data_IF_601802208237
#
_entry.id   IF_601802208237
#
_cell.length_a   1.000
_cell.length_b   1.000
_cell.length_c   1.000
_cell.angle_alpha   90.00
_cell.angle_beta   90.00
_cell.angle_gamma   90.00
#
_symmetry.space_group_name_H-M   'P 1'
#
loop_
_entity.id
_entity.type
_entity.pdbx_description
1 polymer ?
#
# COMPACT_ATOMS: atom_id res chain seq x y z
N UNK A 1 18.89 16.74 -14.80
CA UNK A 1 18.88 17.54 -16.47
C UNK A 1 17.11 17.76 -16.09
N UNK A 2 16.81 19.04 -16.35
CA UNK A 2 15.04 19.27 -16.85
C UNK A 2 14.94 19.27 -18.40
N UNK A 3 14.04 18.47 -18.53
CA UNK A 3 12.87 18.81 -20.17
C UNK A 3 11.86 19.63 -19.57
N UNK A 4 11.76 20.63 -20.79
CA UNK A 4 10.18 21.17 -21.05
C UNK A 4 9.29 20.74 -22.21
N UNK A 5 8.52 20.69 -21.94
CA UNK A 5 7.49 19.59 -22.53
C UNK A 5 6.39 20.55 -22.50
N UNK A 6 5.31 20.78 -23.98
CA UNK A 6 4.20 21.47 -24.12
C UNK A 6 3.45 20.59 -24.80
N UNK A 7 2.48 20.45 -24.34
CA UNK A 7 0.92 19.82 -24.73
C UNK A 7 -0.65 20.13 -25.14
N UNK A 8 -1.44 19.86 -25.94
CA UNK A 8 -3.15 20.71 -26.02
C UNK A 8 -3.75 19.46 -24.56
N UNK A 9 -4.57 20.09 -23.65
CA UNK A 9 -5.30 19.72 -23.05
C UNK A 9 -6.83 20.01 -22.89
N UNK A 10 -7.37 19.14 -22.90
CA UNK A 10 -8.84 18.96 -23.08
C UNK A 10 -9.06 20.06 -21.97
N UNK A 11 -10.12 20.99 -21.96
CA UNK A 11 -10.39 22.04 -21.10
C UNK A 11 -11.10 21.87 -19.60
N UNK A 12 -12.09 21.17 -19.71
CA UNK A 12 -12.78 21.08 -18.53
C UNK A 12 -11.94 19.73 -17.78
N UNK A 13 -11.07 18.88 -18.25
CA UNK A 13 -9.96 17.90 -17.67
C UNK A 13 -8.89 19.15 -16.68
N UNK A 14 -8.38 20.08 -17.81
CA UNK A 14 -7.16 20.80 -16.88
C UNK A 14 -8.31 21.66 -15.88
N UNK A 15 -9.67 21.93 -16.13
CA UNK A 15 -9.91 23.15 -15.37
C UNK A 15 -10.45 22.52 -13.63
N UNK A 16 -10.69 20.66 -13.98
CA UNK A 16 -10.32 20.37 -12.81
C UNK A 16 -9.38 19.86 -12.34
N UNK A 17 -8.35 19.56 -12.92
CA UNK A 17 -6.83 19.22 -12.46
C UNK A 17 -6.69 20.86 -11.60
N UNK A 18 -6.86 21.91 -12.40
CA UNK A 18 -6.51 23.31 -11.21
C UNK A 18 -7.32 23.60 -9.38
N UNK A 19 -8.59 23.02 -9.94
CA UNK A 19 -9.49 22.53 -8.57
C UNK A 19 -8.56 21.60 -7.56
N UNK A 20 -8.84 20.18 -8.22
CA UNK A 20 -7.69 19.68 -7.41
C UNK A 20 -6.45 20.02 -6.61
N UNK A 21 -5.53 20.80 -7.52
CA UNK A 21 -4.22 21.50 -6.84
C UNK A 21 -4.53 22.37 -5.92
N UNK A 22 -5.66 23.29 -6.00
CA UNK A 22 -5.78 23.96 -4.96
C UNK A 22 -6.51 23.29 -3.56
N UNK A 23 -6.97 22.51 -3.75
CA UNK A 23 -7.14 21.42 -2.74
C UNK A 23 -6.13 20.65 -1.93
N UNK A 24 -5.38 20.11 -2.81
CA UNK A 24 -4.14 19.25 -2.28
C UNK A 24 -2.19 20.57 -2.07
N UNK A 25 -3.06 22.10 -2.68
CA UNK A 25 -1.53 22.77 -2.35
C UNK A 25 -0.29 22.58 -2.93
N UNK A 26 -0.25 21.69 -4.42
CA UNK A 26 0.76 21.49 -4.69
C UNK A 26 0.95 22.32 -5.52
N UNK A 27 2.32 22.60 -6.16
CA UNK A 27 2.25 23.18 -7.49
C UNK A 27 2.05 22.30 -8.47
N UNK A 28 2.57 23.30 -9.71
CA UNK A 28 1.67 22.76 -11.24
C UNK A 28 2.94 21.31 -11.60
N UNK A 29 3.73 21.60 -11.44
CA UNK A 29 5.32 20.52 -11.62
C UNK A 29 5.52 19.56 -10.86
N UNK A 30 4.93 19.60 -9.68
CA UNK A 30 5.26 18.53 -8.65
C UNK A 30 3.96 17.52 -8.84
N UNK A 31 2.43 18.05 -9.26
CA UNK A 31 1.83 17.26 -9.92
C UNK A 31 1.73 16.14 -10.28
N UNK A 32 1.98 17.34 -12.35
CA UNK A 32 2.33 16.89 -13.58
C UNK A 32 3.58 15.81 -13.40
N UNK A 33 4.81 16.24 -12.62
CA UNK A 33 5.55 14.95 -12.12
C UNK A 33 5.34 13.60 -12.07
N UNK A 34 4.35 13.95 -10.63
CA UNK A 34 3.48 12.50 -10.01
C UNK A 34 2.99 11.81 -10.91
N UNK A 35 2.07 12.27 -11.46
CA UNK A 35 1.19 12.13 -12.53
C UNK A 35 1.73 10.87 -13.66
N UNK A 36 2.87 11.34 -14.04
CA UNK A 36 4.03 11.28 -15.23
C UNK A 36 4.60 9.78 -14.51
N UNK A 37 5.05 9.78 -12.85
CA UNK A 37 5.79 8.73 -11.97
C UNK A 37 4.60 7.69 -11.99
N UNK A 38 3.45 7.74 -11.25
CA UNK A 38 2.00 7.14 -11.41
C UNK A 38 1.84 6.17 -12.60
N UNK A 39 1.80 7.05 -13.79
CA UNK A 39 1.63 6.77 -15.09
C UNK A 39 2.71 5.39 -16.18
N UNK A 40 3.85 5.85 -15.46
CA UNK A 40 5.14 4.58 -15.70
C UNK A 40 4.82 3.35 -14.57
N UNK A 41 4.78 3.71 -13.52
CA UNK A 41 4.32 2.80 -12.96
C UNK A 41 3.71 1.69 -12.67
N UNK A 42 2.21 2.42 -13.41
CA UNK A 42 1.36 1.45 -13.61
C UNK A 42 1.25 0.50 -15.19
N UNK A 43 2.24 1.30 -16.08
CA UNK A 43 2.39 0.70 -17.09
C UNK A 43 3.35 0.23 -17.48
N UNK A 44 4.29 -0.29 -16.50
CA UNK A 44 5.16 -1.28 -16.34
C UNK A 44 5.02 -2.30 -15.70
N UNK A 45 3.28 -2.30 -14.58
CA UNK A 45 2.92 -3.12 -13.78
C UNK A 45 2.03 -4.12 -14.92
N UNK A 46 1.44 -3.33 -15.63
CA UNK A 46 0.60 -4.13 -16.70
C UNK A 46 1.36 -4.59 -17.56
N UNK A 47 2.33 -4.31 -18.55
CA UNK A 47 3.55 -5.08 -19.44
C UNK A 47 3.99 -6.44 -18.47
N UNK A 48 4.33 -6.16 -17.37
CA UNK A 48 4.72 -7.15 -17.03
C UNK A 48 3.48 -8.15 -16.52
N UNK A 49 2.70 -8.24 -16.33
CA UNK A 49 1.26 -9.02 -16.24
C UNK A 49 0.87 -9.34 -17.60
N UNK A 50 1.35 -8.81 -18.29
CA UNK A 50 1.06 -9.48 -20.06
C UNK A 50 2.07 -10.33 -20.04
N UNK A 51 3.45 -10.20 -19.70
CA UNK A 51 4.32 -11.34 -19.59
C UNK A 51 4.72 -12.19 -19.12
N UNK A 52 3.02 -13.00 -19.08
CA UNK A 52 3.22 -13.99 -18.06
C UNK A 52 3.77 -14.82 -19.27
N UNK A 53 4.61 -15.69 -19.54
CA UNK A 53 5.22 -16.94 -20.18
C UNK A 53 4.65 -18.58 -19.21
N UNK A 54 3.92 -19.10 -20.41
CA UNK A 54 2.95 -20.14 -19.96
C UNK A 54 3.91 -21.12 -19.22
N UNK A 55 3.90 -21.52 -17.60
CA UNK A 55 4.62 -22.81 -17.25
C UNK A 55 5.77 -23.49 -17.87
N UNK A 56 7.27 -23.33 -17.46
CA UNK A 56 8.25 -23.67 -17.55
C UNK A 56 8.59 -23.43 -16.63
N UNK A 57 9.31 -24.95 -16.10
CA UNK A 57 9.98 -24.94 -14.85
C UNK A 57 11.25 -24.53 -14.63
N UNK A 58 12.01 -24.58 -14.06
CA UNK A 58 13.44 -24.00 -13.54
C UNK A 58 14.44 -22.88 -13.64
N UNK A 59 14.73 -22.08 -13.11
CA UNK A 59 16.38 -21.06 -13.33
C UNK A 59 15.95 -20.67 -14.45
N UNK A 60 16.27 -19.14 -14.24
CA UNK A 60 16.87 -18.30 -15.40
C UNK A 60 16.66 -16.91 -14.36
N UNK A 61 17.84 -16.31 -13.81
CA UNK A 61 18.22 -14.78 -13.11
C UNK A 61 17.43 -13.77 -13.75
N UNK A 62 16.90 -13.19 -13.04
CA UNK A 62 16.43 -11.84 -13.00
C UNK A 62 15.34 -11.34 -13.40
N UNK A 63 14.50 -12.16 -12.65
CA UNK A 63 12.21 -11.87 -12.02
C UNK A 63 12.67 -10.83 -10.78
N UNK A 64 12.45 -10.03 -10.63
CA UNK A 64 11.66 -9.19 -9.47
C UNK A 64 11.50 -9.91 -8.33
N UNK A 65 12.75 -10.91 -8.16
CA UNK A 65 12.66 -11.67 -6.87
C UNK A 65 11.53 -11.32 -5.78
N UNK A 66 11.22 -10.13 -5.59
CA UNK A 66 10.38 -9.24 -4.72
C UNK A 66 9.11 -8.75 -4.87
N UNK A 67 8.79 -9.18 -5.80
CA UNK A 67 7.37 -9.28 -6.23
C UNK A 67 6.02 -9.61 -5.36
N UNK A 68 5.09 -8.78 -5.12
CA UNK A 68 4.17 -10.07 -4.28
C UNK A 68 4.66 -10.50 -2.86
N UNK A 69 5.98 -10.33 -2.35
CA UNK A 69 6.27 -11.12 -1.25
C UNK A 69 5.50 -10.62 -0.09
N UNK A 70 4.44 -10.08 0.06
CA UNK A 70 3.66 -10.08 1.22
C UNK A 70 2.65 -11.01 1.13
N UNK A 71 2.24 -11.96 0.13
CA UNK A 71 1.68 -13.31 -0.14
C UNK A 71 2.14 -14.50 0.77
N UNK A 72 3.40 -14.34 0.67
CA UNK A 72 3.74 -15.52 1.32
C UNK A 72 4.47 -14.78 2.56
N UNK A 73 4.46 -13.85 3.49
CA UNK A 73 4.40 -13.18 4.87
C UNK A 73 3.01 -13.33 5.52
N UNK A 74 1.63 -12.65 4.43
CA UNK A 74 0.79 -12.52 5.49
C UNK A 74 0.18 -14.01 5.87
N UNK A 75 0.60 -15.16 5.81
CA UNK A 75 -0.12 -16.27 6.42
C UNK A 75 0.83 -16.14 7.48
N UNK A 76 2.18 -15.49 8.12
CA UNK A 76 3.13 -16.14 9.17
C UNK A 76 2.29 -14.24 9.74
N UNK A 77 2.26 -13.38 9.28
CA UNK A 77 1.77 -12.10 9.77
C UNK A 77 0.91 -12.26 11.05
N UNK A 78 -0.55 -12.85 9.99
CA UNK A 78 -1.76 -13.42 10.61
C UNK A 78 -1.77 -14.09 11.85
N UNK A 79 -0.36 -15.29 11.92
CA UNK A 79 -0.33 -15.64 13.27
C UNK A 79 1.04 -15.03 14.36
N UNK A 80 1.23 -13.81 14.43
CA UNK A 80 2.36 -13.16 14.93
C UNK A 80 1.49 -11.73 15.72
N UNK A 81 0.84 -11.54 16.72
CA UNK A 81 0.39 -10.45 16.95
C UNK A 81 1.76 -9.46 17.38
N UNK A 82 2.37 -10.03 18.19
CA UNK A 82 3.68 -8.60 18.27
C UNK A 82 4.43 -8.15 16.95
N UNK A 83 4.18 -8.61 15.93
CA UNK A 83 4.48 -7.75 14.60
C UNK A 83 4.16 -7.06 14.27
N UNK A 84 4.72 -5.44 14.42
CA UNK A 84 4.29 -4.64 13.75
C UNK A 84 3.58 -4.67 12.20
N UNK A 85 4.13 -5.42 11.64
CA UNK A 85 2.83 -5.90 9.98
C UNK A 85 1.65 -6.42 10.87
N UNK A 86 1.79 -6.91 11.23
CA UNK A 86 0.33 -7.70 11.89
C UNK A 86 -0.40 -6.67 12.40
N UNK A 87 0.18 -5.54 13.16
CA UNK A 87 -0.29 -4.74 14.40
C UNK A 87 -1.16 -3.90 13.30
N UNK A 88 -0.08 -3.13 11.94
CA UNK A 88 -0.37 -2.42 10.98
C UNK A 88 -1.81 -2.62 10.46
N UNK A 89 -2.05 -4.04 9.59
CA UNK A 89 -2.88 -4.77 8.74
C UNK A 89 -3.94 -4.68 10.04
N UNK A 90 -4.01 -5.18 11.01
CA UNK A 90 -5.31 -5.15 12.06
C UNK A 90 -5.53 -3.79 12.12
N UNK A 91 -4.85 -2.63 12.23
CA UNK A 91 -5.70 -1.31 12.48
C UNK A 91 -5.71 -1.09 11.08
N UNK A 92 -5.52 -1.19 10.10
CA UNK A 92 -6.54 -0.84 8.67
C UNK A 92 -7.30 -1.61 8.82
N UNK A 93 -8.15 -2.75 9.17
CA UNK A 93 -8.91 -3.56 9.17
C UNK A 93 -10.13 -2.85 10.42
N UNK A 94 -9.33 -2.41 11.59
CA UNK A 94 -10.12 -1.82 12.33
C UNK A 94 -10.77 -0.09 11.93
N UNK A 95 -9.89 0.36 11.19
CA UNK A 95 -10.52 1.81 10.42
C UNK A 95 -11.77 1.09 9.67
N UNK A 96 -11.43 0.13 8.61
CA UNK A 96 -12.69 0.17 7.75
C UNK A 96 -13.86 -0.82 8.91
N UNK A 97 -13.93 -0.93 9.69
CA UNK A 97 -14.85 -1.56 10.82
C UNK A 97 -15.19 -0.41 11.54
N UNK A 98 -15.02 0.88 11.43
CA UNK A 98 -14.93 1.99 12.70
C UNK A 98 -15.77 2.95 11.39
N UNK A 99 -15.03 3.08 10.21
CA UNK A 99 -15.04 4.11 9.27
C UNK A 99 -15.60 3.88 8.01
N UNK A 100 -15.95 2.75 7.45
CA UNK A 100 -15.98 2.25 6.45
C UNK A 100 -14.52 2.37 5.19
N UNK A 101 -13.59 2.77 5.42
CA UNK A 101 -12.64 3.42 5.04
C UNK A 101 -11.23 3.66 5.91
N UNK A 102 -10.21 3.25 5.58
CA UNK A 102 -8.87 3.76 6.12
C UNK A 102 -8.31 4.97 5.45
N UNK A 103 -7.98 5.80 6.90
CA UNK A 103 -6.86 7.38 6.11
C UNK A 103 -5.45 6.72 6.97
N UNK A 104 -4.55 7.36 6.63
CA UNK A 104 -2.93 7.29 7.47
C UNK A 104 -3.33 7.69 8.81
N UNK A 105 -4.18 8.84 8.44
CA UNK A 105 -4.06 9.85 9.75
C UNK A 105 -5.03 8.86 11.17
N UNK A 106 -6.02 8.20 10.54
CA UNK A 106 -6.59 6.88 11.31
C UNK A 106 -5.99 5.66 11.74
N UNK A 107 -5.23 5.13 10.97
CA UNK A 107 -4.50 4.16 11.21
C UNK A 107 -3.45 4.32 11.49
N UNK A 108 -2.79 5.73 11.66
CA UNK A 108 -1.35 6.23 12.87
C UNK A 108 -1.79 6.63 14.53
N UNK A 109 -3.20 6.99 14.29
CA UNK A 109 -3.97 7.26 15.75
C UNK A 109 -3.67 6.09 16.39
N UNK A 110 -4.70 4.91 15.22
CA UNK A 110 -5.09 3.81 16.57
C UNK A 110 -3.38 3.12 16.86
N UNK A 111 -2.53 3.32 16.38
CA UNK A 111 -1.43 2.15 16.07
C UNK A 111 -0.32 3.05 17.14
N UNK A 112 -0.82 4.70 17.50
CA UNK A 112 0.14 5.36 19.07
C UNK A 112 -0.14 5.07 19.98
N UNK A 113 -1.44 4.69 20.50
CA UNK A 113 -2.13 4.42 21.54
C UNK A 113 -1.36 3.46 22.72
N UNK A 114 -1.02 3.87 23.79
CA UNK A 114 0.34 2.47 24.30
C UNK A 114 -1.02 1.39 25.37
N UNK A 115 -2.06 2.09 25.70
CA UNK A 115 -2.92 1.27 26.44
C UNK A 115 -3.52 0.49 25.69
N UNK A 116 -3.13 0.12 24.39
CA UNK A 116 -4.12 -0.93 23.32
C UNK A 116 -2.68 -1.60 22.42
N UNK A 117 -1.61 -2.45 23.49
CA UNK A 117 -1.05 -3.11 22.61
C UNK A 117 -0.81 -3.90 21.93
N UNK A 118 -2.20 -4.40 21.20
CA UNK A 118 -2.71 -5.11 19.89
C UNK A 118 -2.56 -4.74 18.82
N UNK A 119 -2.61 -3.07 18.59
CA UNK A 119 -2.10 -1.82 17.72
C UNK A 119 -0.79 -1.13 18.07
N UNK A 120 -0.34 -1.43 19.18
CA UNK A 120 0.57 -0.20 19.47
C UNK A 120 2.05 -0.27 18.19
N UNK A 121 2.23 0.51 17.72
CA UNK A 121 3.78 0.71 16.84
C UNK A 121 4.11 2.15 16.61
N UNK A 122 4.94 2.04 17.87
CA UNK A 122 5.71 3.56 18.14
C UNK A 122 6.67 3.99 16.94
N UNK A 123 6.60 3.18 16.14
CA UNK A 123 7.50 3.85 14.63
C UNK A 123 6.40 3.44 13.41
N UNK A 124 5.10 3.58 13.10
CA UNK A 124 4.07 3.43 12.30
C UNK A 124 4.73 3.83 11.00
N UNK A 125 5.24 5.35 10.81
CA UNK A 125 5.38 5.49 9.46
C UNK A 125 6.39 4.94 9.02
N UNK A 126 7.52 4.03 9.13
CA UNK A 126 8.43 3.86 9.30
C UNK A 126 8.47 2.18 8.39
N UNK A 127 7.33 1.89 9.12
CA UNK A 127 7.12 0.07 9.02
C UNK A 127 6.25 0.46 8.11
N UNK A 128 4.80 1.19 7.95
CA UNK A 128 4.33 1.75 6.80
C UNK A 128 4.85 1.59 5.35
N UNK A 129 5.57 2.98 6.04
CA UNK A 129 6.26 3.14 3.97
C UNK A 129 6.91 1.82 4.05
N UNK A 130 7.54 0.96 4.34
CA UNK A 130 8.16 -0.46 4.03
C UNK A 130 7.17 -1.37 3.23
N UNK A 131 5.99 -1.16 3.57
CA UNK A 131 4.74 -1.78 3.49
C UNK A 131 4.35 -1.39 2.18
N UNK A 132 4.31 -0.15 1.58
CA UNK A 132 4.18 0.45 0.44
C UNK A 132 5.02 -0.15 -0.68
N UNK A 133 6.22 -1.08 -0.64
CA UNK A 133 7.29 -1.29 -1.55
C UNK A 133 7.64 -2.81 -1.45
N UNK A 134 7.89 -3.36 -2.62
CA UNK A 134 8.40 -4.43 -3.05
C UNK A 134 9.55 -4.04 -3.54
N UNK A 135 10.49 -3.72 -2.51
CA UNK A 135 12.12 -3.54 -2.42
C UNK A 135 13.07 -4.73 -1.49
N UNK A 136 14.07 -5.23 -1.87
CA UNK A 136 14.65 -6.25 -1.21
C UNK A 136 14.87 -6.14 -0.07
N UNK A 137 15.01 -5.24 0.97
CA UNK A 137 14.28 -4.89 2.01
C UNK A 137 13.98 -4.53 3.17
N UNK A 138 12.45 -4.33 2.01
CA UNK A 138 10.90 -3.94 2.45
C UNK A 138 10.30 -5.26 2.78
N UNK A 139 9.22 -4.68 3.83
CA UNK A 139 8.29 -6.20 4.26
C UNK A 139 7.34 -6.71 2.99
N UNK A 140 7.61 -6.34 1.93
CA UNK A 140 6.34 -6.57 0.74
C UNK A 140 5.30 -5.75 0.83
N UNK A 141 5.03 -5.72 -0.48
CA UNK A 141 4.12 -4.13 -0.79
C UNK A 141 2.45 -4.86 -0.02
N UNK A 142 1.64 -3.85 0.63
CA UNK A 142 0.24 -4.14 1.25
C UNK A 142 -0.33 -3.58 0.73
N UNK A 143 0.04 -1.97 1.14
CA UNK A 143 -1.07 -0.85 0.67
C UNK A 143 -0.53 -0.12 0.01
N UNK A 144 -1.17 0.63 -0.89
CA UNK A 144 -1.46 1.78 -1.65
C UNK A 144 -2.15 3.04 -0.80
N UNK A 145 -1.89 4.36 -1.71
CA UNK A 145 -2.66 5.76 -1.40
C UNK A 145 -2.21 6.54 -1.33
N UNK A 146 -3.28 7.26 -1.20
CA UNK A 146 -2.96 8.72 -2.15
C UNK A 146 -2.35 10.09 -1.53
N UNK A 147 -1.79 9.44 -0.45
CA UNK A 147 -1.78 10.66 0.35
C UNK A 147 -2.63 10.63 1.78
N UNK A 148 -3.91 10.04 1.51
CA UNK A 148 -4.50 10.52 2.46
C UNK A 148 -5.57 9.00 2.77
N UNK A 149 -6.27 8.45 1.53
CA UNK A 149 -6.53 7.31 2.20
C UNK A 149 -5.68 6.07 1.50
N UNK A 150 -6.20 5.17 2.53
CA UNK A 150 -5.55 3.50 1.91
C UNK A 150 -6.40 2.65 1.55
N UNK A 151 -5.73 1.94 0.76
CA UNK A 151 -6.52 0.82 0.04
C UNK A 151 -5.70 -0.50 0.05
N UNK A 152 -5.58 -1.93 -0.09
CA UNK A 152 -5.23 -2.71 -0.44
C UNK A 152 -4.49 -2.82 -1.64
N UNK A 153 -3.02 -3.28 -2.22
CA UNK A 153 -2.99 -3.82 -3.44
C UNK A 153 -3.57 -4.42 -3.67
N UNK A 154 -3.88 -4.63 -5.24
CA UNK A 154 -5.07 -6.09 -5.67
C UNK A 154 -4.16 -7.01 -5.71
N UNK A 155 -2.70 -7.34 -5.85
CA UNK A 155 -2.65 -8.39 -5.58
C UNK A 155 -2.24 -9.22 -4.20
N UNK A 156 -2.57 -8.75 -3.61
CA UNK A 156 -2.36 -9.61 -1.86
C UNK A 156 -3.78 -9.50 -1.78
N UNK A 157 -4.84 -8.93 -1.96
CA UNK A 157 -6.19 -8.51 -1.47
C UNK A 157 -6.62 -10.21 -1.16
N UNK A 158 -6.73 -10.76 -1.99
CA UNK A 158 -7.06 -12.20 -1.89
C UNK A 158 -6.73 -13.27 -0.46
N UNK A 159 -5.22 -13.09 -0.79
CA UNK A 159 -4.77 -13.38 0.77
C UNK A 159 -4.81 -13.06 1.77
N UNK A 160 -4.81 -11.70 1.38
CA UNK A 160 -4.77 -10.78 3.01
C UNK A 160 -6.29 -11.11 3.17
N UNK A 161 -7.74 -11.04 2.90
CA UNK A 161 -9.22 -11.22 3.30
C UNK A 161 -9.05 -12.80 3.44
N UNK A 162 -8.58 -13.76 2.96
CA UNK A 162 -8.49 -15.14 3.46
C UNK A 162 -7.95 -15.27 4.61
N UNK A 163 -7.24 -14.40 5.39
CA UNK A 163 -6.48 -14.42 6.43
C UNK A 163 -7.31 -13.20 7.35
N UNK A 164 -8.32 -12.82 7.05
CA UNK A 164 -8.94 -11.29 7.52
C UNK A 164 -9.17 -11.71 9.09
N UNK A 165 -9.88 -12.75 9.65
CA UNK A 165 -10.23 -13.43 11.06
C UNK A 165 -9.17 -13.27 11.82
N UNK A 166 -7.73 -13.96 11.60
CA UNK A 166 -6.77 -14.36 12.12
C UNK A 166 -6.13 -13.07 12.49
N UNK A 167 -6.33 -11.93 11.92
CA UNK A 167 -5.60 -10.77 12.31
C UNK A 167 -6.40 -9.64 13.67
N UNK A 168 -7.75 -11.04 14.14
CA UNK A 168 -8.58 -10.67 15.21
C UNK A 168 -8.43 -11.91 16.43
N UNK A 169 -7.70 -12.67 15.88
CA UNK A 169 -8.08 -14.03 17.00
C UNK A 169 -6.70 -13.96 18.02
N UNK A 170 -6.31 -12.81 18.69
CA UNK A 170 -5.55 -12.23 19.44
C UNK A 170 -6.34 -12.59 21.13
N UNK A 171 -7.67 -11.92 20.77
CA UNK A 171 -8.86 -11.57 21.65
C UNK A 171 -9.58 -12.77 22.76
N UNK A 172 -9.49 -14.18 22.01
CA UNK A 172 -10.43 -15.26 22.68
C UNK A 172 -9.40 -16.08 23.14
N UNK A 173 -7.98 -15.86 23.67
CA UNK A 173 -7.18 -17.09 24.51
C UNK A 173 -7.09 -16.64 25.61
N UNK A 174 -8.15 -15.54 26.37
CA UNK A 174 -8.35 -15.80 27.71
C UNK A 174 -9.73 -15.51 28.19
N UNK A 175 -10.70 -17.04 27.91
CA UNK A 175 -11.96 -17.04 29.17
C UNK A 175 -11.50 -18.42 29.57
#
# INVERSE_FOLDING_TARGET
MSKKVSFFIDEDVYEKFLLAMDISKESEEEAIEMCMRWYIAKTFEKASHEYKPKKVSKSAEGVNDYYGKAIGRIPIWALKPEQYNHKIIRAYFTALDIAESATISMMEQLCSEKDYPELYVPTFKNNYSQMKIDGAKSHGKVFEDDGENVWLWGEIEDTLLKYKSSFYSGEDKNE
#
